data_IF_345529944878
#
_entry.id   IF_345529944878
#
_cell.length_a   1.000
_cell.length_b   1.000
_cell.length_c   1.000
_cell.angle_alpha   90.00
_cell.angle_beta   90.00
_cell.angle_gamma   90.00
#
_symmetry.space_group_name_H-M   'P 1'
#
loop_
_entity.id
_entity.type
_entity.pdbx_description
1 polymer ?
#
# COMPACT_ATOMS: atom_id res chain seq x y z
N UNK A 1 -23.42 12.03 -29.50
CA UNK A 1 -22.39 12.44 -28.92
C UNK A 1 -22.02 12.18 -27.59
N UNK A 2 -23.21 12.09 -26.90
CA UNK A 2 -23.11 10.95 -25.75
C UNK A 2 -22.06 9.87 -25.59
N UNK A 3 -21.57 9.26 -26.35
CA UNK A 3 -20.50 8.20 -26.40
C UNK A 3 -19.18 8.75 -26.61
N UNK A 4 -18.95 9.87 -27.55
CA UNK A 4 -17.64 10.58 -27.79
C UNK A 4 -17.28 11.47 -26.11
N UNK A 5 -18.10 11.89 -25.33
CA UNK A 5 -17.62 12.22 -24.14
C UNK A 5 -17.70 11.34 -23.13
N UNK A 6 -18.33 9.62 -23.48
CA UNK A 6 -17.48 8.42 -22.26
C UNK A 6 -16.34 8.23 -22.43
N UNK A 7 -16.14 8.19 -23.79
CA UNK A 7 -14.60 7.35 -24.16
C UNK A 7 -13.42 8.22 -23.27
N UNK A 8 -13.84 9.84 -23.55
CA UNK A 8 -12.68 10.77 -23.14
C UNK A 8 -12.65 10.53 -21.28
N UNK A 9 -13.98 10.55 -20.55
CA UNK A 9 -14.09 10.33 -19.11
C UNK A 9 -13.37 9.26 -18.81
N UNK A 10 -13.61 7.91 -19.63
CA UNK A 10 -12.99 6.62 -19.02
C UNK A 10 -11.92 7.18 -19.26
N UNK A 11 -10.87 7.37 -20.11
CA UNK A 11 -9.63 7.34 -19.89
C UNK A 11 -9.14 8.42 -19.34
N UNK A 12 -9.65 9.30 -18.65
CA UNK A 12 -9.20 10.46 -17.71
C UNK A 12 -9.49 9.92 -16.17
N UNK A 13 -10.28 8.84 -16.27
CA UNK A 13 -10.26 8.27 -15.08
C UNK A 13 -9.18 7.08 -14.60
N UNK A 14 -9.12 6.45 -15.40
CA UNK A 14 -7.38 5.57 -15.47
C UNK A 14 -6.82 5.88 -15.18
N UNK A 15 -6.23 7.11 -15.52
CA UNK A 15 -5.37 7.97 -15.35
C UNK A 15 -5.00 8.22 -13.91
N UNK A 16 -5.61 8.66 -13.50
CA UNK A 16 -5.98 9.33 -12.09
C UNK A 16 -5.94 8.48 -11.19
N UNK A 17 -6.34 7.08 -11.38
CA UNK A 17 -6.47 5.66 -10.58
C UNK A 17 -4.84 5.19 -10.53
N UNK A 18 -4.61 5.53 -11.68
CA UNK A 18 -3.38 4.55 -11.60
C UNK A 18 -1.91 5.58 -10.94
N UNK A 19 -2.34 6.85 -10.88
CA UNK A 19 -1.42 7.80 -9.99
C UNK A 19 -1.82 8.06 -8.24
N UNK A 20 -3.11 7.55 -8.62
CA UNK A 20 -3.35 7.18 -6.37
C UNK A 20 -2.89 5.67 -5.80
N UNK A 21 -2.38 4.83 -7.23
CA UNK A 21 -1.78 3.58 -6.90
C UNK A 21 -1.12 3.72 -6.74
N UNK A 22 0.24 4.47 -7.25
CA UNK A 22 1.44 4.89 -7.63
C UNK A 22 1.85 5.92 -6.52
N UNK A 23 0.64 6.72 -5.92
CA UNK A 23 0.91 7.48 -4.94
C UNK A 23 1.34 6.72 -3.64
N UNK A 24 -0.32 5.41 -3.58
CA UNK A 24 -0.21 4.43 -2.23
C UNK A 24 0.99 3.59 -2.21
N UNK A 25 1.46 3.01 -3.66
CA UNK A 25 2.61 2.57 -3.58
C UNK A 25 4.16 2.72 -2.89
N UNK A 26 4.10 4.26 -2.69
CA UNK A 26 5.11 4.65 -2.35
C UNK A 26 5.00 4.62 -0.67
N UNK A 27 4.16 4.29 -0.64
CA UNK A 27 4.67 4.51 0.98
C UNK A 27 4.89 2.28 1.50
N UNK A 28 5.93 2.72 1.61
CA UNK A 28 6.93 1.24 2.25
C UNK A 28 6.70 0.96 3.11
N UNK A 29 6.42 -0.34 3.75
CA UNK A 29 6.25 -0.96 4.61
C UNK A 29 7.49 -1.72 5.52
N UNK A 30 7.87 -1.92 6.50
CA UNK A 30 9.18 -2.33 6.78
C UNK A 30 8.53 -4.01 7.21
N UNK A 31 9.07 -5.15 6.16
CA UNK A 31 8.45 -6.67 7.14
C UNK A 31 9.58 -7.25 7.34
N UNK A 32 9.63 -8.48 8.31
CA UNK A 32 10.45 -9.21 8.64
C UNK A 32 9.80 -10.83 7.89
N UNK A 33 10.97 -11.19 6.81
CA UNK A 33 10.32 -12.50 5.74
C UNK A 33 11.50 -13.25 6.12
N UNK A 34 11.34 -14.52 6.61
CA UNK A 34 12.37 -15.51 6.88
C UNK A 34 13.35 -14.93 7.84
N UNK A 35 12.90 -13.73 8.49
CA UNK A 35 14.21 -13.88 9.81
C UNK A 35 14.74 -12.12 9.07
N UNK A 36 14.93 -12.00 8.05
CA UNK A 36 15.64 -11.04 7.82
C UNK A 36 14.61 -9.95 7.76
N UNK A 37 14.86 -8.26 7.79
CA UNK A 37 13.90 -7.59 7.34
C UNK A 37 14.14 -7.05 6.35
N UNK A 38 13.13 -7.05 5.23
CA UNK A 38 12.84 -6.04 4.16
C UNK A 38 11.85 -5.13 3.93
N UNK A 39 12.38 -3.81 3.04
CA UNK A 39 11.03 -2.78 2.62
C UNK A 39 10.44 -3.59 1.65
N UNK A 40 9.02 -3.43 1.70
CA UNK A 40 8.30 -3.67 0.41
C UNK A 40 7.09 -2.86 0.37
N UNK A 41 6.70 -2.48 -1.01
CA UNK A 41 5.70 -1.50 -0.93
C UNK A 41 4.00 -2.15 -0.08
N UNK A 42 3.24 -1.27 0.65
CA UNK A 42 2.39 -1.74 1.30
C UNK A 42 0.83 -2.54 0.26
N UNK A 43 1.51 -2.75 -0.73
CA UNK A 43 0.34 -3.54 -1.34
C UNK A 43 1.15 -4.62 -1.63
N UNK A 44 1.90 -5.37 -1.13
CA UNK A 44 3.12 -6.43 -1.49
C UNK A 44 3.12 -6.89 -0.02
N UNK A 45 2.01 -6.30 0.89
CA UNK A 45 2.32 -7.00 2.11
C UNK A 45 1.42 -8.01 2.23
N UNK A 46 0.99 -9.33 2.63
CA UNK A 46 0.29 -10.32 2.52
C UNK A 46 0.44 -10.65 4.27
N UNK A 47 -0.59 -11.85 4.48
CA UNK A 47 -0.56 -12.41 5.37
C UNK A 47 -0.15 -13.48 6.10
N UNK A 48 0.97 -13.47 7.06
CA UNK A 48 2.13 -13.66 7.82
C UNK A 48 3.26 -12.84 7.46
N UNK A 49 3.36 -12.14 7.01
CA UNK A 49 4.71 -10.83 6.86
C UNK A 49 4.67 -10.35 8.50
N UNK A 50 5.68 -10.01 9.43
CA UNK A 50 5.56 -9.82 10.70
C UNK A 50 5.82 -8.08 10.25
N UNK A 51 4.99 -6.85 10.41
CA UNK A 51 5.36 -5.40 9.93
C UNK A 51 6.24 -5.12 11.29
N UNK A 52 7.30 -4.30 11.18
CA UNK A 52 7.89 -3.22 11.98
C UNK A 52 7.27 -1.81 11.87
N UNK A 53 6.73 -1.77 13.34
CA UNK A 53 5.96 -0.28 13.14
C UNK A 53 6.79 0.14 14.38
N UNK A 54 7.48 1.82 13.88
CA UNK A 54 7.82 2.41 14.61
C UNK A 54 6.86 4.05 14.95
N UNK A 55 7.39 4.66 16.52
CA UNK A 55 5.98 5.34 16.49
C UNK A 55 6.32 6.64 15.94
N UNK A 56 5.03 6.45 15.35
CA UNK A 56 4.81 8.41 14.28
C UNK A 56 4.18 7.21 13.06
N UNK A 57 4.70 6.37 12.90
CA UNK A 57 4.59 5.10 11.73
C UNK A 57 2.64 4.57 11.47
N UNK A 58 2.15 5.16 10.38
CA UNK A 58 0.74 4.52 10.01
C UNK A 58 0.86 2.92 10.31
N UNK A 59 -0.03 2.27 10.59
CA UNK A 59 -0.44 0.89 10.95
C UNK A 59 -0.91 0.97 9.15
N UNK A 60 -0.33 -0.17 8.50
CA UNK A 60 -0.62 -0.53 6.91
C UNK A 60 -1.94 -1.55 6.74
N UNK A 61 -2.26 -2.26 7.63
CA UNK A 61 -2.94 -3.12 7.64
C UNK A 61 -3.73 -3.74 9.24
N UNK A 62 -4.87 -4.12 9.59
CA UNK A 62 -5.12 -4.80 10.92
C UNK A 62 -4.03 -6.42 11.00
N UNK A 63 -3.88 -6.20 12.37
CA UNK A 63 -3.18 -7.18 12.81
C UNK A 63 -3.23 -7.62 13.75
N UNK A 64 -2.21 -8.46 14.64
CA UNK A 64 -2.42 -8.60 16.03
C UNK A 64 -0.58 -8.35 16.28
N UNK A 65 -0.39 -7.47 17.52
CA UNK A 65 0.71 -7.43 17.51
C UNK A 65 1.36 -8.72 18.72
N UNK A 66 2.51 -8.81 17.82
CA UNK A 66 3.36 -10.15 17.87
C UNK A 66 4.34 -9.58 19.45
N UNK A 67 4.86 -8.56 19.10
CA UNK A 67 5.76 -8.18 20.22
C UNK A 67 5.98 -6.45 19.88
N UNK A 68 6.31 -5.96 21.24
CA UNK A 68 6.12 -4.10 21.13
C UNK A 68 6.56 -3.80 23.00
N UNK A 69 7.55 -2.84 22.84
CA UNK A 69 8.07 -2.28 24.21
C UNK A 69 7.37 -0.88 23.48
N UNK A 70 6.59 -0.56 25.04
CA UNK A 70 6.23 1.13 25.20
C UNK A 70 7.40 2.11 25.40
#
# INVERSE_FOLDING_TARGET
MATFVSTLSEYGSESAFIKLQQDAASIQCRVRRAGMAASVPIDEVVVGDVVLLQAGERVPADGVMVEGSL
#
